data_IF_863670142453
#
_entry.id   IF_863670142453
#
_cell.length_a   1.000
_cell.length_b   1.000
_cell.length_c   1.000
_cell.angle_alpha   90.00
_cell.angle_beta   90.00
_cell.angle_gamma   90.00
#
_symmetry.space_group_name_H-M   'P 1'
#
loop_
_entity.id
_entity.type
_entity.pdbx_description
1 polymer ?
#
# COMPACT_ATOMS: atom_id res chain seq x y z
N UNK A 1 -1.81 -2.79 3.60
CA UNK A 1 -1.89 -1.03 3.19
C UNK A 1 -0.48 -0.75 3.23
N UNK A 2 0.38 -0.30 4.83
CA UNK A 2 1.97 0.39 4.55
C UNK A 2 2.70 -0.22 3.74
N UNK A 3 2.82 -1.44 3.73
CA UNK A 3 4.15 -2.17 2.66
C UNK A 3 3.64 -1.80 0.70
N UNK A 4 2.81 -1.26 0.71
CA UNK A 4 2.74 -0.97 -0.49
C UNK A 4 2.67 0.58 -1.07
N UNK A 5 2.18 1.60 -0.14
CA UNK A 5 2.60 2.77 -0.04
C UNK A 5 3.96 2.82 0.40
N UNK A 6 4.99 2.26 0.89
CA UNK A 6 6.36 2.44 1.20
C UNK A 6 6.95 1.64 -0.58
N UNK A 7 6.62 0.68 -1.14
CA UNK A 7 6.94 0.46 -2.21
C UNK A 7 6.85 1.41 -2.98
N UNK A 8 5.84 2.06 -3.51
CA UNK A 8 5.53 3.18 -4.75
C UNK A 8 5.56 4.76 -3.90
N UNK A 9 6.16 4.53 -2.98
CA UNK A 9 7.17 5.74 -2.29
C UNK A 9 8.60 5.84 -2.30
N UNK A 10 8.79 4.54 -2.88
CA UNK A 10 10.68 4.03 -2.98
C UNK A 10 10.68 4.47 -4.13
N UNK A 11 9.61 4.01 -4.61
CA UNK A 11 9.69 4.12 -6.84
C UNK A 11 9.42 5.96 -7.35
N UNK A 12 8.72 6.41 -6.26
CA UNK A 12 8.65 7.80 -6.76
C UNK A 12 10.05 8.66 -5.99
N UNK A 13 10.51 7.96 -4.61
CA UNK A 13 11.87 8.48 -4.18
C UNK A 13 13.08 8.51 -5.04
N UNK A 14 12.99 7.41 -6.08
CA UNK A 14 14.01 6.97 -6.67
C UNK A 14 14.13 7.68 -8.16
N UNK A 15 12.91 7.86 -8.42
CA UNK A 15 12.53 9.37 -9.62
C UNK A 15 13.06 10.36 -9.13
N UNK A 16 12.92 10.51 -7.70
CA UNK A 16 13.30 12.04 -7.70
C UNK A 16 14.99 12.41 -7.26
N UNK A 17 15.07 11.44 -6.76
CA UNK A 17 16.70 11.19 -6.81
C UNK A 17 17.58 10.43 -8.06
N UNK A 18 16.93 10.24 -9.08
CA UNK A 18 17.33 9.93 -9.94
C UNK A 18 17.92 8.65 -10.00
N UNK A 19 17.47 7.53 -9.57
CA UNK A 19 18.21 6.28 -9.71
C UNK A 19 17.30 5.41 -10.39
N UNK A 20 17.89 5.26 -11.28
CA UNK A 20 17.21 4.56 -12.73
C UNK A 20 17.94 3.19 -12.91
N UNK A 21 17.18 2.02 -13.39
CA UNK A 21 18.13 0.72 -13.85
C UNK A 21 19.51 0.90 -14.26
N UNK A 22 19.80 2.21 -15.34
CA UNK A 22 20.76 2.72 -16.21
C UNK A 22 21.98 2.90 -15.44
N UNK A 23 21.57 3.47 -14.72
CA UNK A 23 22.41 4.18 -12.78
C UNK A 23 22.67 3.33 -12.05
N UNK A 24 22.02 2.20 -11.75
CA UNK A 24 21.83 2.20 -10.06
C UNK A 24 23.16 1.53 -9.40
N UNK A 25 23.38 1.56 -8.45
CA UNK A 25 24.25 1.06 -7.50
C UNK A 25 23.73 0.62 -6.15
N UNK A 26 24.61 0.07 -5.40
CA UNK A 26 23.93 -0.61 -4.22
C UNK A 26 24.15 0.40 -3.21
N UNK A 27 25.26 1.47 -3.37
CA UNK A 27 25.31 2.78 -2.35
C UNK A 27 23.75 3.77 -2.40
N UNK A 28 23.45 4.21 -3.89
CA UNK A 28 22.44 4.58 -4.29
C UNK A 28 21.09 4.42 -4.12
N UNK A 29 21.16 3.16 -4.12
CA UNK A 29 19.98 2.22 -3.47
C UNK A 29 20.13 1.99 -1.91
N UNK A 30 21.14 1.99 -1.23
CA UNK A 30 21.11 2.41 0.39
C UNK A 30 20.90 3.76 1.05
N UNK A 31 20.77 4.46 -0.15
CA UNK A 31 20.71 6.23 0.44
C UNK A 31 19.26 6.34 0.51
N UNK A 32 18.45 5.54 -0.93
CA UNK A 32 17.26 5.66 -0.85
C UNK A 32 16.42 5.04 0.01
N UNK A 33 17.10 4.03 0.36
CA UNK A 33 16.02 3.32 1.32
C UNK A 33 16.38 3.56 3.10
N UNK A 34 17.97 4.18 3.29
CA UNK A 34 17.63 5.05 4.42
C UNK A 34 16.69 6.46 4.50
N UNK A 35 16.92 6.92 3.49
CA UNK A 35 15.89 8.23 3.11
C UNK A 35 14.21 8.02 3.22
N UNK A 36 13.86 6.80 3.06
CA UNK A 36 12.24 6.67 2.88
C UNK A 36 12.36 5.71 4.21
N UNK A 37 13.47 5.23 5.28
CA UNK A 37 13.37 4.53 6.53
C UNK A 37 12.85 6.03 8.02
N UNK A 38 13.58 7.27 6.81
CA UNK A 38 13.09 8.23 8.13
C UNK A 38 11.61 8.78 8.52
N UNK A 39 10.80 7.78 7.59
CA UNK A 39 9.48 8.50 7.33
C UNK A 39 8.86 7.04 7.54
N UNK A 40 8.95 6.04 7.13
CA UNK A 40 8.15 4.87 6.62
C UNK A 40 8.92 3.81 7.64
N UNK A 41 9.90 3.78 8.40
CA UNK A 41 10.96 3.44 9.39
C UNK A 41 11.22 1.96 8.71
N UNK A 42 12.29 1.20 9.46
CA UNK A 42 12.99 -0.14 8.81
C UNK A 42 12.81 -1.07 9.99
N UNK A 43 13.17 -2.33 9.63
CA UNK A 43 13.27 -3.60 10.30
C UNK A 43 14.32 -2.92 11.40
N UNK A 44 14.63 -3.30 12.63
CA UNK A 44 15.46 -3.83 13.26
C UNK A 44 16.51 -4.30 13.35
N UNK A 45 18.04 -3.86 13.03
CA UNK A 45 18.73 -5.26 12.86
C UNK A 45 19.48 -4.97 13.67
N UNK A 46 19.57 -6.72 14.55
CA UNK A 46 20.34 -6.50 15.59
C UNK A 46 22.23 -6.35 15.32
N UNK A 47 22.85 -5.84 16.31
CA UNK A 47 23.86 -4.79 15.57
C UNK A 47 25.23 -6.26 16.63
N UNK A 48 24.53 -7.20 17.03
CA UNK A 48 25.72 -8.03 18.19
C UNK A 48 26.14 -7.80 19.25
N UNK A 49 25.80 -6.16 19.82
CA UNK A 49 26.33 -5.17 20.87
C UNK A 49 24.83 -5.08 21.44
N UNK A 50 23.85 -5.71 21.96
CA UNK A 50 22.97 -5.79 22.41
C UNK A 50 22.21 -3.97 22.20
N UNK A 51 22.49 -3.55 21.35
CA UNK A 51 22.02 -2.61 20.44
C UNK A 51 21.48 -3.01 19.04
N UNK A 52 19.69 -2.40 19.21
CA UNK A 52 19.30 -2.77 17.85
C UNK A 52 19.61 -1.73 17.00
N UNK A 53 19.95 -1.44 15.56
CA UNK A 53 19.85 -0.24 14.71
C UNK A 53 18.63 -0.45 13.66
N UNK A 54 17.40 0.66 13.69
CA UNK A 54 16.15 0.63 13.12
C UNK A 54 15.45 1.91 13.33
N UNK A 55 14.88 2.56 12.30
CA UNK A 55 14.06 3.74 12.38
C UNK A 55 12.87 3.11 12.42
N UNK A 56 12.14 3.97 13.46
CA UNK A 56 10.78 4.07 13.55
C UNK A 56 9.68 4.52 12.83
N UNK A 57 8.68 4.64 12.42
CA UNK A 57 8.02 5.10 11.74
C UNK A 57 6.83 6.45 11.88
N UNK A 58 7.48 7.50 11.24
CA UNK A 58 6.43 8.25 11.86
C UNK A 58 5.18 8.31 11.35
N UNK A 59 4.66 7.71 10.38
CA UNK A 59 3.18 7.57 9.86
C UNK A 59 2.97 5.92 10.41
N UNK A 60 1.85 6.00 11.39
CA UNK A 60 1.29 4.68 11.85
C UNK A 60 -0.08 4.84 10.84
N UNK A 61 -0.41 3.44 10.46
CA UNK A 61 -1.30 3.42 10.20
C UNK A 61 -2.30 2.38 10.99
N UNK A 62 -4.13 2.66 10.87
CA UNK A 62 -4.73 1.97 11.28
C UNK A 62 -5.68 0.68 10.60
N UNK A 63 -5.89 -0.31 11.60
CA UNK A 63 -6.38 -1.25 10.99
C UNK A 63 -7.34 -1.28 10.16
N UNK A 64 -7.92 -1.63 9.36
CA UNK A 64 -9.38 -1.34 9.31
C UNK A 64 -10.47 -2.52 9.36
N UNK A 65 -10.98 -2.85 10.22
CA UNK A 65 -11.86 -3.79 11.21
C UNK A 65 -13.33 -3.79 10.50
N UNK A 66 -13.34 -4.46 9.43
CA UNK A 66 -15.07 -4.41 9.28
C UNK A 66 -16.03 -5.49 10.05
N UNK A 67 -17.18 -5.51 10.21
CA UNK A 67 -18.17 -6.10 10.76
C UNK A 67 -18.22 -7.57 10.22
N UNK A 68 -18.73 -8.44 10.81
CA UNK A 68 -18.75 -10.12 10.82
C UNK A 68 -19.39 -9.73 9.31
N UNK A 69 -18.75 -10.81 8.07
CA UNK A 69 -19.52 -10.95 6.89
C UNK A 69 -21.19 -11.42 7.51
N UNK A 70 -21.89 -11.37 6.74
CA UNK A 70 -23.32 -11.99 7.02
C UNK A 70 -23.00 -13.41 6.76
N UNK A 71 -23.61 -14.56 7.55
CA UNK A 71 -23.90 -15.81 6.91
C UNK A 71 -23.75 -16.20 5.13
N UNK A 72 -22.93 -17.60 4.94
CA UNK A 72 -21.94 -17.90 3.88
C UNK A 72 -22.66 -16.73 2.39
N UNK A 73 -23.57 -16.94 2.41
CA UNK A 73 -23.99 -16.07 0.73
C UNK A 73 -25.20 -15.18 0.42
N UNK A 74 -25.01 -14.34 2.16
CA UNK A 74 -25.73 -13.10 1.97
C UNK A 74 -25.00 -12.31 1.49
N UNK A 75 -25.78 -11.29 0.35
CA UNK A 75 -25.17 -9.80 -0.29
C UNK A 75 -24.98 -8.99 1.33
N UNK A 76 -23.71 -8.87 1.56
CA UNK A 76 -23.74 -7.96 2.96
C UNK A 76 -24.27 -6.30 2.00
N UNK A 77 -25.40 -5.92 2.04
CA UNK A 77 -25.73 -4.65 2.22
C UNK A 77 -25.27 -4.17 3.94
N UNK A 78 -23.74 -4.06 3.64
CA UNK A 78 -23.30 -2.78 4.65
C UNK A 78 -23.95 -1.95 4.49
N UNK A 79 -25.51 -1.32 4.87
CA UNK A 79 -26.33 -0.12 4.85
C UNK A 79 -25.45 0.97 4.67
N UNK A 80 -24.54 1.05 5.91
CA UNK A 80 -23.99 1.83 6.09
C UNK A 80 -22.40 2.03 5.24
N UNK A 81 -21.66 1.64 4.60
CA UNK A 81 -20.58 1.68 3.93
C UNK A 81 -20.78 1.22 2.64
N UNK A 82 -21.40 0.05 1.59
CA UNK A 82 -21.73 -0.30 0.28
C UNK A 82 -21.05 -1.63 0.07
N UNK A 83 -19.97 -2.15 1.19
CA UNK A 83 -19.46 -3.07 1.00
C UNK A 83 -20.31 -4.14 0.99
N UNK A 84 -20.05 -5.04 0.14
CA UNK A 84 -20.42 -6.17 -0.90
C UNK A 84 -19.50 -7.39 -0.72
N UNK A 85 -19.79 -8.11 0.29
CA UNK A 85 -18.99 -9.77 -0.19
C UNK A 85 -19.31 -10.40 -1.85
N UNK A 86 -18.70 -10.69 -2.14
CA UNK A 86 -19.06 -11.56 -3.33
C UNK A 86 -17.78 -12.92 -3.69
N UNK A 87 -18.11 -14.03 -4.12
CA UNK A 87 -17.57 -14.88 -4.41
C UNK A 87 -17.44 -15.03 -6.06
N UNK A 88 -16.26 -15.16 -6.25
CA UNK A 88 -15.86 -15.10 -7.54
C UNK A 88 -15.63 -17.19 -8.08
N UNK A 89 -15.83 -17.26 -9.03
CA UNK A 89 -15.62 -18.61 -9.08
C UNK A 89 -14.55 -19.03 -9.96
N UNK A 90 -13.47 -19.42 -10.68
CA UNK A 90 -12.62 -19.95 -11.39
C UNK A 90 -11.72 -21.32 -11.58
N UNK A 91 -12.12 -21.40 -13.19
CA UNK A 91 -11.84 -22.71 -13.52
C UNK A 91 -10.37 -22.30 -14.40
N UNK A 92 -9.55 -23.11 -14.60
CA UNK A 92 -8.18 -23.19 -15.45
C UNK A 92 -8.47 -24.12 -17.03
N UNK A 93 -8.18 -23.77 -17.68
CA UNK A 93 -8.48 -24.20 -18.80
C UNK A 93 -7.26 -24.42 -19.21
N UNK A 94 -7.41 -25.81 -19.70
CA UNK A 94 -6.06 -26.29 -20.30
C UNK A 94 -5.75 -26.41 -21.86
N UNK A 95 -4.92 -25.55 -21.85
CA UNK A 95 -4.62 -24.47 -23.60
C UNK A 95 -4.00 -25.32 -24.52
N UNK A 96 -4.00 -26.62 -24.10
CA UNK A 96 -3.56 -27.75 -25.24
C UNK A 96 -5.68 -28.32 -25.99
N UNK A 97 -6.42 -28.91 -25.03
CA UNK A 97 -7.47 -29.44 -25.08
C UNK A 97 -8.68 -28.21 -25.02
N UNK A 98 -8.03 -27.04 -24.60
CA UNK A 98 -9.32 -26.52 -24.27
C UNK A 98 -10.41 -26.53 -22.89
N UNK A 99 -10.70 -27.44 -22.88
CA UNK A 99 -11.13 -28.39 -21.91
C UNK A 99 -10.64 -27.49 -20.16
N UNK A 100 -11.77 -27.89 -19.55
CA UNK A 100 -11.68 -27.58 -17.64
C UNK A 100 -10.41 -28.17 -17.55
N UNK A 101 -8.86 -28.36 -16.38
CA UNK A 101 -8.40 -29.15 -15.72
C UNK A 101 -8.75 -29.50 -14.78
N UNK A 102 -9.41 -30.89 -14.31
CA UNK A 102 -10.37 -31.67 -13.30
C UNK A 102 -9.21 -31.42 -11.63
N UNK A 103 -9.85 -30.65 -10.86
CA UNK A 103 -9.63 -30.13 -9.72
C UNK A 103 -9.26 -29.01 -9.19
N UNK A 104 -9.07 -28.07 -10.18
CA UNK A 104 -8.53 -26.87 -10.82
C UNK A 104 -9.68 -25.97 -10.22
N UNK A 105 -11.01 -25.93 -9.84
CA UNK A 105 -12.27 -25.16 -9.43
C UNK A 105 -11.29 -24.36 -8.17
N UNK A 106 -11.40 -23.35 -8.15
CA UNK A 106 -10.78 -22.25 -7.04
C UNK A 106 -11.83 -20.65 -7.17
N UNK A 107 -11.90 -20.61 -5.99
CA UNK A 107 -13.34 -19.32 -5.31
C UNK A 107 -12.66 -18.48 -4.67
N UNK A 108 -12.41 -17.66 -5.00
CA UNK A 108 -11.97 -16.54 -4.06
C UNK A 108 -13.42 -15.23 -3.81
N UNK A 109 -13.15 -15.26 -2.24
CA UNK A 109 -14.05 -14.01 -1.86
C UNK A 109 -13.33 -12.57 -2.13
N UNK A 110 -14.45 -11.89 -2.32
CA UNK A 110 -13.86 -10.41 -2.78
C UNK A 110 -14.40 -9.23 -1.83
N UNK A 111 -14.09 -8.21 -1.13
CA UNK A 111 -14.88 -7.07 -0.89
C UNK A 111 -14.90 -6.11 -2.16
N UNK A 112 -16.11 -6.03 -2.41
CA UNK A 112 -16.41 -5.28 -3.79
C UNK A 112 -17.39 -4.34 -3.24
N UNK A 113 -17.34 -2.91 -4.15
CA UNK A 113 -17.50 -1.81 -3.70
C UNK A 113 -17.40 -1.24 -2.55
N UNK A 114 -18.33 -0.14 -1.92
CA UNK A 114 -18.62 0.87 -0.90
C UNK A 114 -17.14 1.54 -0.46
N UNK A 115 -17.11 2.26 0.23
CA UNK A 115 -16.24 2.59 0.88
C UNK A 115 -15.43 2.48 2.35
N UNK A 116 -13.86 2.27 1.98
CA UNK A 116 -13.42 1.72 3.55
C UNK A 116 -12.51 3.09 4.26
N UNK A 117 -12.67 3.03 5.36
CA UNK A 117 -11.92 4.15 6.02
C UNK A 117 -10.58 4.03 6.11
N UNK A 118 -9.56 4.76 5.64
CA UNK A 118 -8.15 5.04 5.85
C UNK A 118 -7.70 5.81 6.94
N UNK A 119 -6.97 5.57 7.69
CA UNK A 119 -6.44 6.26 8.70
C UNK A 119 -5.34 6.34 9.26
N UNK A 120 -4.62 7.30 8.93
CA UNK A 120 -3.27 7.37 8.89
C UNK A 120 -2.52 8.64 9.80
N UNK A 121 -1.80 8.52 11.18
CA UNK A 121 -1.14 9.54 11.51
C UNK A 121 0.04 9.76 11.39
N UNK A 122 0.07 11.03 11.89
CA UNK A 122 1.77 11.61 11.28
C UNK A 122 2.13 12.11 12.89
N UNK A 123 3.22 11.42 13.17
CA UNK A 123 3.63 11.61 14.11
C UNK A 123 5.64 12.27 14.50
N UNK A 124 5.92 13.86 13.85
CA UNK A 124 7.12 14.37 13.62
C UNK A 124 7.96 14.29 15.01
N UNK A 125 7.75 13.45 15.83
CA UNK A 125 9.04 13.14 16.84
C UNK A 125 10.87 12.39 16.61
N UNK A 126 11.58 13.07 17.20
CA UNK A 126 12.82 12.67 16.81
C UNK A 126 13.53 13.31 15.51
N UNK A 127 14.59 12.92 15.36
CA UNK A 127 15.17 13.44 13.68
C UNK A 127 14.06 13.20 12.66
N UNK A 128 14.37 14.83 12.21
CA UNK A 128 13.37 15.15 10.76
C UNK A 128 13.54 13.93 9.73
N UNK A 129 11.90 13.67 9.17
CA UNK A 129 12.45 13.04 8.46
C UNK A 129 12.67 13.52 7.15
N UNK A 130 13.42 13.08 5.83
CA UNK A 130 13.84 13.60 4.49
C UNK A 130 12.85 14.03 3.90
N UNK A 131 12.71 15.23 3.72
CA UNK A 131 12.00 15.69 2.65
C UNK A 131 11.44 15.45 1.62
N UNK A 132 12.14 14.64 0.78
CA UNK A 132 12.38 13.68 -0.36
C UNK A 132 11.73 12.69 -0.01
N UNK A 133 11.53 12.22 0.99
CA UNK A 133 10.90 11.26 1.32
C UNK A 133 8.97 11.50 1.35
N UNK A 134 9.09 12.70 2.04
CA UNK A 134 7.80 13.43 2.42
C UNK A 134 6.83 13.21 1.05
N UNK A 135 8.15 13.93 0.03
CA UNK A 135 7.60 13.93 -0.80
C UNK A 135 7.19 12.66 -1.70
N UNK A 136 8.00 11.72 -2.03
CA UNK A 136 7.89 10.99 -2.44
C UNK A 136 6.62 10.08 -2.01
N UNK A 137 6.63 10.01 -0.30
CA UNK A 137 4.90 9.43 0.24
C UNK A 137 4.18 9.85 -0.09
N UNK A 138 3.65 11.51 -0.45
CA UNK A 138 2.53 12.45 -1.06
C UNK A 138 2.12 11.72 -2.45
N UNK A 139 3.12 11.79 -3.16
CA UNK A 139 2.50 11.26 -5.02
C UNK A 139 2.45 9.67 -4.68
N UNK A 140 2.86 9.11 -3.59
CA UNK A 140 2.08 7.54 -3.08
C UNK A 140 0.71 8.01 -3.03
N UNK A 141 0.38 8.46 -2.11
CA UNK A 141 -1.03 9.02 -1.78
C UNK A 141 -1.54 9.50 -3.00
N UNK A 142 -1.32 10.04 -4.18
CA UNK A 142 -2.13 10.94 -5.09
C UNK A 142 -2.68 9.69 -5.96
N UNK A 143 -1.58 8.74 -6.02
CA UNK A 143 -1.67 7.46 -6.99
C UNK A 143 -2.96 6.39 -6.08
N UNK A 144 -2.81 6.20 -5.24
CA UNK A 144 -3.92 5.65 -4.24
C UNK A 144 -5.13 5.99 -4.39
N UNK A 145 -5.43 7.60 -4.23
CA UNK A 145 -6.56 8.27 -4.34
C UNK A 145 -7.02 8.61 -5.95
N UNK A 146 -6.08 8.30 -7.02
CA UNK A 146 -6.43 8.29 -8.22
C UNK A 146 -6.77 6.68 -9.04
N UNK A 147 -6.71 5.73 -8.27
CA UNK A 147 -6.46 4.47 -8.62
C UNK A 147 -5.58 3.61 -9.65
N UNK A 148 -4.24 4.64 -9.27
CA UNK A 148 -3.06 3.96 -9.81
C UNK A 148 -2.33 2.85 -9.32
N UNK A 149 -2.67 2.61 -7.89
CA UNK A 149 -1.90 1.99 -6.62
C UNK A 149 -3.29 0.75 -6.59
N UNK A 150 -2.83 -0.31 -6.81
CA UNK A 150 -3.82 -1.47 -6.29
C UNK A 150 -3.08 -2.03 -4.79
N UNK A 151 -4.07 -1.84 -4.23
CA UNK A 151 -4.03 -2.83 -2.66
C UNK A 151 -4.71 -4.36 -2.77
N UNK A 152 -3.55 -5.49 -2.39
CA UNK A 152 -3.74 -6.61 -2.24
C UNK A 152 -3.08 -7.20 -3.24
N UNK A 153 -3.90 -8.32 -3.92
CA UNK A 153 -3.46 -9.49 -4.69
C UNK A 153 -4.86 -9.08 -5.93
N UNK A 154 -4.26 -9.70 -7.05
CA UNK A 154 -5.19 -10.05 -8.17
C UNK A 154 -5.37 -8.55 -9.18
N UNK A 155 -4.39 -7.55 -8.98
CA UNK A 155 -4.51 -6.42 -9.73
C UNK A 155 -4.88 -6.71 -10.69
N UNK A 156 -4.31 -8.23 -11.63
CA UNK A 156 -4.52 -8.30 -12.67
C UNK A 156 -6.27 -9.08 -13.59
N UNK A 157 -7.03 -9.14 -12.81
CA UNK A 157 -8.17 -9.54 -12.86
C UNK A 157 -8.91 -8.26 -12.49
N UNK A 158 -8.85 -7.24 -11.99
CA UNK A 158 -8.95 -5.83 -11.67
C UNK A 158 -9.36 -5.50 -10.38
N UNK A 159 -8.98 -5.95 -9.44
CA UNK A 159 -9.28 -6.23 -7.93
C UNK A 159 -7.94 -5.02 -7.18
N UNK A 160 -7.98 -4.51 -6.35
CA UNK A 160 -7.87 -4.08 -5.03
C UNK A 160 -7.83 -2.31 -5.67
N UNK A 161 -8.70 -2.00 -6.73
CA UNK A 161 -8.36 -0.63 -7.05
C UNK A 161 -9.09 0.60 -6.47
N UNK A 162 -8.86 1.07 -5.67
CA UNK A 162 -9.70 2.62 -4.56
C UNK A 162 -9.26 3.64 -5.40
N UNK A 163 -10.86 4.58 -5.42
CA UNK A 163 -10.07 6.49 -5.20
C UNK A 163 -10.67 6.62 -4.00
N UNK A 164 -10.06 8.25 -3.94
CA UNK A 164 -10.39 8.48 -2.94
C UNK A 164 -10.55 10.05 -2.88
N UNK A 165 -11.18 10.95 -2.60
CA UNK A 165 -11.17 12.66 -2.18
C UNK A 165 -9.78 12.47 -1.79
N UNK A 166 -9.17 13.26 -2.58
CA UNK A 166 -7.72 14.14 -2.20
C UNK A 166 -7.70 15.05 -2.18
N UNK A 167 -7.54 16.23 -0.88
CA UNK A 167 -6.75 17.60 -1.22
C UNK A 167 -5.60 17.51 -0.95
N UNK A 168 -5.04 18.04 -2.02
CA UNK A 168 -3.32 17.97 -1.97
C UNK A 168 -2.39 18.96 -0.74
N UNK A 169 -3.31 19.90 -0.91
CA UNK A 169 -3.07 21.63 0.47
C UNK A 169 -2.90 20.79 2.03
N UNK A 170 -4.09 20.24 2.00
CA UNK A 170 -4.52 19.31 3.32
C UNK A 170 -2.85 18.65 3.46
N UNK A 171 -3.07 17.45 2.66
CA UNK A 171 -2.00 16.54 2.82
C UNK A 171 -0.68 16.84 2.77
N UNK A 172 -0.27 18.60 2.15
CA UNK A 172 1.15 18.90 2.38
C UNK A 172 1.66 19.58 3.63
N UNK A 173 0.54 20.12 3.81
CA UNK A 173 0.21 20.50 5.14
C UNK A 173 0.41 19.70 6.52
N UNK A 174 -0.42 19.01 6.55
CA UNK A 174 -0.29 16.93 7.00
C UNK A 174 1.24 16.58 7.11
N UNK A 175 1.72 16.92 6.21
CA UNK A 175 3.40 16.15 6.31
C UNK A 175 4.25 17.26 6.57
N UNK A 176 3.80 18.68 6.99
CA UNK A 176 4.79 19.64 6.81
C UNK A 176 5.82 19.45 5.94
N UNK A 177 5.49 19.76 4.64
CA UNK A 177 5.71 20.21 3.23
C UNK A 177 6.02 21.88 3.19
N UNK A 178 5.04 22.23 3.91
CA UNK A 178 5.17 23.75 3.89
C UNK A 178 5.72 24.50 4.86
N UNK A 179 6.94 25.50 4.61
CA UNK A 179 7.16 26.41 5.63
C UNK A 179 6.49 27.33 5.74
#
# INVERSE_FOLDING_TARGET
IRGVLRHRAFYHLCKIKQVYAENVTKEKLQEVEQSIATLLGSEAKDTGKGTSSGNISKIFFRDIILGPPPARDAICESEKDGVVSKIFNHVKIDRFTGGAIDGALFSERVLYGGTLPLTMEYHPSGNEADPDAKKAFLEALKDLANGLLPLGAASAKGHGFFTADFNEQEAKKWLSLEN
#
